data_IF_729677015594
#
_entry.id   IF_729677015594
#
_cell.length_a   1.000
_cell.length_b   1.000
_cell.length_c   1.000
_cell.angle_alpha   90.00
_cell.angle_beta   90.00
_cell.angle_gamma   90.00
#
_symmetry.space_group_name_H-M   'P 1'
#
loop_
_entity.id
_entity.type
_entity.pdbx_description
1 polymer ?
#
# COMPACT_ATOMS: atom_id res chain seq x y z
N UNK A 1 -11.77 -3.77 5.72
CA UNK A 1 -10.68 -4.29 6.71
C UNK A 1 -11.22 -5.64 6.30
N UNK A 2 -10.50 -6.59 5.46
CA UNK A 2 -10.82 -7.76 5.18
C UNK A 2 -11.54 -7.67 3.64
N UNK A 3 -11.99 -7.96 2.87
CA UNK A 3 -13.40 -8.33 2.01
C UNK A 3 -14.55 -7.72 2.13
N UNK A 4 -14.90 -6.84 3.26
CA UNK A 4 -15.77 -5.84 3.43
C UNK A 4 -15.82 -4.62 2.57
N UNK A 5 -16.46 -5.12 1.82
CA UNK A 5 -17.13 -4.33 0.45
C UNK A 5 -17.64 -2.19 0.93
N UNK A 6 -18.43 -2.61 2.16
CA UNK A 6 -18.87 -1.33 2.55
C UNK A 6 -18.78 -0.79 3.54
N UNK A 7 -16.96 -1.30 3.81
CA UNK A 7 -16.08 -0.68 4.88
C UNK A 7 -15.83 0.64 3.88
N UNK A 8 -15.58 1.65 4.07
CA UNK A 8 -14.92 3.06 3.80
C UNK A 8 -13.60 2.57 3.37
N UNK A 9 -12.73 2.75 2.15
CA UNK A 9 -11.66 2.55 1.24
C UNK A 9 -10.73 3.06 2.49
N UNK A 10 -9.29 2.59 2.89
CA UNK A 10 -8.29 2.78 3.96
C UNK A 10 -7.26 3.24 2.55
N UNK A 11 -7.38 3.33 1.31
CA UNK A 11 -6.18 3.68 0.47
C UNK A 11 -6.54 4.30 -0.82
N UNK A 12 -5.70 4.01 -1.31
CA UNK A 12 -5.64 3.79 -2.94
C UNK A 12 -4.33 3.15 -3.28
N UNK A 13 -4.17 3.16 -5.03
CA UNK A 13 -3.55 2.52 -5.69
C UNK A 13 -2.76 3.62 -6.35
N UNK A 14 -1.26 4.26 -6.25
CA UNK A 14 -0.37 5.03 -7.28
C UNK A 14 0.88 4.42 -7.82
N UNK A 15 0.59 2.82 -7.72
CA UNK A 15 1.49 2.47 -8.92
C UNK A 15 1.28 0.93 -8.80
N UNK A 16 1.30 0.39 -9.99
CA UNK A 16 1.63 -1.08 -10.26
C UNK A 16 2.84 -1.17 -11.73
N UNK A 17 3.74 -2.21 -10.64
CA UNK A 17 4.71 -2.41 -11.68
C UNK A 17 5.19 -4.22 -11.85
N UNK A 18 5.17 -4.70 -12.80
CA UNK A 18 5.49 -6.32 -12.50
C UNK A 18 7.35 -6.41 -12.77
N UNK A 19 7.74 -7.29 -11.91
CA UNK A 19 8.94 -7.69 -12.51
C UNK A 19 9.24 -9.15 -12.14
N UNK A 20 10.48 -9.81 -12.17
CA UNK A 20 10.73 -11.11 -11.99
C UNK A 20 10.50 -11.54 -11.13
N UNK A 21 10.08 -11.33 -9.63
CA UNK A 21 9.25 -11.62 -8.72
C UNK A 21 7.83 -11.80 -8.46
N UNK A 22 7.35 -11.05 -9.20
CA UNK A 22 5.81 -11.02 -9.62
C UNK A 22 5.42 -9.35 -9.74
N UNK A 23 4.10 -8.87 -9.16
CA UNK A 23 3.30 -7.68 -9.11
C UNK A 23 3.82 -6.99 -7.65
N UNK A 24 4.05 -5.89 -8.18
CA UNK A 24 4.89 -4.75 -6.77
C UNK A 24 3.42 -3.42 -7.35
N UNK A 25 3.09 -3.26 -6.12
CA UNK A 25 2.15 -2.28 -6.02
C UNK A 25 2.34 -0.88 -4.75
N UNK A 26 2.22 -0.25 -5.36
CA UNK A 26 2.57 1.14 -4.43
C UNK A 26 1.27 1.64 -4.13
N UNK A 27 1.08 2.30 -2.54
CA UNK A 27 -0.27 2.08 -2.10
C UNK A 27 0.02 3.60 -1.06
N UNK A 28 -0.97 4.20 -1.12
CA UNK A 28 -1.73 5.49 -0.39
C UNK A 28 -2.50 5.23 0.62
N UNK A 29 -2.37 5.71 2.26
CA UNK A 29 -3.63 5.39 2.94
C UNK A 29 -3.95 7.06 2.67
N UNK A 30 -5.32 7.26 2.72
CA UNK A 30 -6.42 8.00 3.26
C UNK A 30 -5.40 8.97 4.52
N UNK A 31 -6.26 9.99 4.54
CA UNK A 31 -5.81 10.72 5.97
C UNK A 31 -6.78 10.72 7.00
N UNK A 32 -8.52 9.42 6.46
CA UNK A 32 -9.40 9.58 7.59
C UNK A 32 -8.33 8.42 8.87
N UNK A 33 -8.96 9.02 10.40
CA UNK A 33 -8.66 8.14 11.23
C UNK A 33 -8.67 6.56 11.40
N UNK A 34 -9.72 5.95 10.68
CA UNK A 34 -9.59 4.70 10.02
C UNK A 34 -8.61 4.11 9.26
N UNK A 35 -8.11 4.50 8.09
CA UNK A 35 -7.35 4.13 7.86
C UNK A 35 -5.75 4.32 8.40
N UNK A 36 -5.75 5.40 9.23
CA UNK A 36 -4.14 6.00 9.93
C UNK A 36 -4.32 5.09 10.63
N UNK A 37 -5.22 4.45 11.87
CA UNK A 37 -5.49 3.17 12.31
C UNK A 37 -4.69 1.61 11.92
N UNK A 38 -5.28 1.55 10.31
CA UNK A 38 -4.93 0.76 9.66
C UNK A 38 -3.67 0.98 9.48
N UNK A 39 -3.20 1.72 8.91
CA UNK A 39 -1.55 2.03 8.90
C UNK A 39 -0.82 1.56 10.12
N UNK A 40 -0.75 1.94 11.62
CA UNK A 40 0.07 2.02 12.64
C UNK A 40 -0.25 0.00 13.01
N UNK A 41 -1.50 -0.03 12.69
CA UNK A 41 -1.60 -1.55 13.27
C UNK A 41 -0.62 -2.35 11.98
N UNK A 42 -0.59 -1.86 11.03
CA UNK A 42 0.34 -2.94 9.92
C UNK A 42 1.96 -2.37 10.33
N UNK A 43 1.96 -1.27 10.60
CA UNK A 43 3.43 -0.84 10.75
C UNK A 43 4.12 -1.41 12.13
N UNK A 44 3.36 -1.68 12.97
CA UNK A 44 3.77 -2.05 14.30
C UNK A 44 4.00 -3.97 13.90
N UNK A 45 3.31 -4.83 13.31
CA UNK A 45 3.27 -5.49 12.98
C UNK A 45 4.30 -6.21 11.58
N UNK A 46 5.06 -5.37 11.34
CA UNK A 46 5.99 -5.44 10.29
C UNK A 46 7.03 -5.45 11.37
N UNK A 47 7.34 -4.16 12.14
CA UNK A 47 8.09 -4.09 12.82
C UNK A 47 8.57 -5.45 14.11
N UNK A 48 7.17 -5.88 14.49
CA UNK A 48 7.39 -7.19 15.57
C UNK A 48 7.62 -8.02 14.04
N UNK A 49 8.09 -8.60 13.00
CA UNK A 49 8.51 -9.04 12.33
C UNK A 49 7.15 -9.93 12.00
N UNK A 50 5.85 -9.72 12.45
CA UNK A 50 4.82 -10.38 11.66
C UNK A 50 4.78 -9.89 10.32
N UNK A 51 4.04 -11.22 9.73
CA UNK A 51 3.92 -10.66 8.05
C UNK A 51 2.43 -10.17 8.26
N UNK A 52 1.66 -9.36 7.15
CA UNK A 52 0.70 -8.24 6.72
C UNK A 52 0.03 -8.92 5.48
N UNK A 53 -0.59 -9.39 5.34
CA UNK A 53 -1.07 -9.55 3.95
C UNK A 53 -2.02 -9.04 3.16
N UNK A 54 -1.76 -8.99 1.62
CA UNK A 54 -2.40 -7.78 1.15
C UNK A 54 -3.63 -8.78 0.12
N UNK A 55 -4.17 -8.22 -0.37
CA UNK A 55 -5.55 -8.83 -1.18
C UNK A 55 -5.53 -7.33 -1.91
N UNK A 56 -5.41 -7.95 -3.46
CA UNK A 56 -6.13 -6.76 -4.68
C UNK A 56 -7.38 -6.85 -5.02
N UNK A 57 -8.24 -6.23 -5.29
CA UNK A 57 -9.20 -6.47 -6.34
C UNK A 57 -8.71 -5.46 -7.96
N UNK A 58 -8.73 -6.26 -8.70
CA UNK A 58 -8.88 -5.71 -10.24
C UNK A 58 -9.78 -6.57 -11.41
N UNK A 59 -9.78 -5.48 -11.99
CA UNK A 59 -10.79 -5.98 -13.63
C UNK A 59 -9.46 -6.11 -14.55
N UNK A 60 -9.86 -7.88 -14.78
CA UNK A 60 -9.17 -8.67 -15.94
C UNK A 60 -9.24 -7.72 -17.64
N UNK A 61 -8.83 -7.10 -18.15
CA UNK A 61 -8.71 -6.67 -19.72
C UNK A 61 -8.15 -7.67 -20.53
N UNK A 62 -7.10 -8.05 -20.32
CA UNK A 62 -6.61 -9.05 -21.17
C UNK A 62 -6.17 -10.57 -20.42
N UNK A 63 -7.22 -11.76 -20.95
CA UNK A 63 -6.68 -12.83 -20.29
C UNK A 63 -7.29 -14.25 -21.12
N UNK A 64 -6.62 -15.75 -20.34
CA UNK A 64 -6.43 -16.77 -21.31
C UNK A 64 -6.70 -17.44 -20.06
N UNK A 65 -6.72 -18.78 -20.23
CA UNK A 65 -7.05 -19.91 -19.77
C UNK A 65 -5.52 -20.83 -20.73
N UNK A 66 -5.08 -21.72 -19.22
CA UNK A 66 -3.86 -22.51 -20.05
C UNK A 66 -3.79 -23.65 -19.01
N UNK A 67 -2.94 -24.58 -19.05
CA UNK A 67 -2.65 -25.63 -18.15
C UNK A 67 -2.00 -25.74 -17.79
N UNK A 68 -1.56 -25.21 -16.04
CA UNK A 68 -0.25 -25.41 -15.59
C UNK A 68 -0.51 -27.03 -14.54
N UNK A 69 0.42 -27.72 -14.21
CA UNK A 69 0.56 -28.66 -13.53
C UNK A 69 -0.97 -29.54 -13.52
N UNK A 70 -1.53 -29.99 -14.53
CA UNK A 70 -2.29 -30.63 -14.96
C UNK A 70 -3.56 -29.96 -14.36
N UNK A 71 -3.49 -28.03 -14.43
CA UNK A 71 -4.44 -27.67 -13.60
C UNK A 71 -4.43 -26.51 -14.97
N UNK A 72 -6.46 -26.51 -15.26
CA UNK A 72 -6.54 -25.16 -15.68
C UNK A 72 -6.75 -24.06 -14.87
N UNK A 73 -5.28 -23.49 -15.36
CA UNK A 73 -5.34 -21.65 -14.58
C UNK A 73 -5.95 -20.73 -15.07
N UNK A 74 -6.34 -19.55 -14.96
CA UNK A 74 -6.53 -18.15 -15.44
C UNK A 74 -5.30 -17.67 -15.46
N UNK A 75 -4.61 -17.14 -16.61
CA UNK A 75 -3.83 -16.21 -17.02
C UNK A 75 -4.06 -15.09 -17.00
N UNK A 76 -3.56 -14.10 -16.48
CA UNK A 76 -4.34 -12.67 -15.71
C UNK A 76 -2.66 -11.97 -17.01
N UNK A 77 -2.87 -11.31 -18.47
CA UNK A 77 -2.20 -10.49 -19.24
C UNK A 77 -1.75 -9.16 -19.06
N UNK A 78 -3.09 -8.85 -18.91
CA UNK A 78 -3.42 -7.13 -18.50
C UNK A 78 -4.97 -7.11 -17.57
N UNK A 79 -3.92 -6.38 -16.27
CA UNK A 79 -5.43 -5.99 -15.38
C UNK A 79 -5.50 -4.72 -15.24
N UNK A 80 -6.70 -4.00 -14.87
CA UNK A 80 -6.77 -2.74 -14.19
C UNK A 80 -6.98 -2.99 -12.61
N UNK A 81 -5.94 -2.49 -12.12
CA UNK A 81 -6.19 -2.57 -10.47
C UNK A 81 -7.38 -1.58 -9.75
N UNK A 82 -7.80 -1.79 -9.01
CA UNK A 82 -8.93 -0.92 -8.82
C UNK A 82 -8.93 -0.37 -6.96
N UNK A 83 -8.49 -1.98 -6.69
CA UNK A 83 -8.19 -1.46 -4.41
C UNK A 83 -7.58 -2.24 -4.65
N UNK A 84 -7.13 -1.92 -2.93
CA UNK A 84 -6.30 -2.87 -1.97
C UNK A 84 -6.63 -3.16 -0.88
N UNK A 85 -7.07 -3.89 -0.31
CA UNK A 85 -6.75 -4.48 1.21
C UNK A 85 -6.51 -4.63 1.89
N UNK A 86 -5.41 -4.56 3.22
CA UNK A 86 -5.19 -4.99 4.31
C UNK A 86 -5.66 -6.88 5.05
N UNK A 87 -5.40 -7.70 4.69
CA UNK A 87 -6.01 -8.98 5.18
C UNK A 87 -4.79 -9.82 6.18
N UNK A 88 -5.46 -10.31 7.06
CA UNK A 88 -4.38 -11.37 7.93
C UNK A 88 -4.34 -12.34 7.11
N UNK A 89 -4.80 -13.22 6.11
CA UNK A 89 -4.52 -14.05 5.38
C UNK A 89 -4.78 -13.71 3.41
N UNK A 90 -3.52 -13.95 3.39
CA UNK A 90 -3.83 -13.39 1.67
C UNK A 90 -4.35 -14.49 1.09
N UNK A 91 -5.01 -13.84 -0.63
CA UNK A 91 -5.47 -15.37 -1.07
C UNK A 91 -4.40 -15.80 -1.86
N UNK A 92 -3.06 -15.14 -2.44
CA UNK A 92 -1.78 -15.53 -2.71
C UNK A 92 -0.64 -15.64 -2.35
N UNK A 93 -0.29 -16.70 -2.15
CA UNK A 93 1.15 -17.20 -1.03
C UNK A 93 2.18 -16.29 -1.57
N UNK A 94 2.64 -15.28 -0.76
CA UNK A 94 3.85 -14.55 -0.92
C UNK A 94 2.84 -12.72 -1.03
N UNK A 95 2.01 -12.67 -1.26
CA UNK A 95 1.67 -11.24 -1.41
C UNK A 95 1.18 -10.44 -0.19
N UNK A 96 2.63 -10.10 0.29
CA UNK A 96 2.74 -9.32 1.66
C UNK A 96 3.17 -8.10 1.70
N UNK A 97 2.76 -7.33 2.62
CA UNK A 97 3.04 -5.74 2.48
C UNK A 97 4.81 -5.55 2.99
N UNK A 98 5.61 -5.08 1.87
CA UNK A 98 7.28 -5.34 2.10
C UNK A 98 7.17 -4.09 2.86
N UNK A 99 6.30 -2.96 3.50
CA UNK A 99 6.96 -2.19 4.15
C UNK A 99 6.24 -0.65 4.22
N UNK A 100 5.92 0.37 4.68
CA UNK A 100 4.97 1.01 4.77
C UNK A 100 5.74 2.08 5.20
N UNK A 101 6.32 3.08 4.24
CA UNK A 101 6.89 4.33 4.25
C UNK A 101 6.17 5.90 5.00
N UNK A 102 6.84 6.67 5.57
CA UNK A 102 6.10 7.86 5.69
C UNK A 102 6.17 8.44 4.78
N UNK A 103 5.43 8.85 4.06
CA UNK A 103 5.82 10.49 3.19
C UNK A 103 5.95 11.68 3.58
N UNK A 104 7.47 11.84 4.02
CA UNK A 104 7.52 12.91 4.77
C UNK A 104 6.78 14.43 3.75
N UNK A 105 6.13 14.83 3.53
CA UNK A 105 5.53 15.84 3.08
C UNK A 105 5.58 16.94 4.17
N UNK A 106 7.10 17.22 4.55
CA UNK A 106 6.53 18.75 5.01
C UNK A 106 5.43 19.64 4.92
N UNK A 107 4.66 19.80 5.59
CA UNK A 107 3.86 20.82 5.32
C UNK A 107 4.33 22.13 5.41
N UNK A 108 3.98 22.81 4.42
CA UNK A 108 3.83 24.52 4.48
C UNK A 108 4.36 24.75 5.37
N UNK A 109 3.40 24.77 7.17
CA UNK A 109 3.30 24.69 8.07
C UNK A 109 4.62 24.29 9.09
N UNK A 110 4.86 23.07 8.75
CA UNK A 110 6.30 22.39 9.18
C UNK A 110 7.40 23.45 8.77
N UNK A 111 7.63 23.92 7.66
CA UNK A 111 8.24 24.87 6.88
C UNK A 111 8.65 26.10 7.54
N UNK A 112 7.19 26.67 8.01
CA UNK A 112 7.23 27.59 8.89
C UNK A 112 7.40 27.55 10.32
N UNK A 113 7.08 26.35 10.92
CA UNK A 113 7.84 26.35 12.11
C UNK A 113 9.07 25.82 12.17
N UNK A 114 9.90 25.19 11.32
CA UNK A 114 11.09 25.57 11.24
C UNK A 114 11.99 26.70 10.63
N UNK A 115 11.88 27.64 9.81
CA UNK A 115 11.98 28.92 9.58
C UNK A 115 11.84 29.56 10.90
N UNK A 116 11.00 29.11 11.72
CA UNK A 116 10.65 30.03 12.91
C UNK A 116 11.57 28.98 14.12
N UNK A 117 12.03 28.10 14.11
CA UNK A 117 13.29 27.85 14.76
C UNK A 117 14.46 28.29 14.36
N UNK A 118 14.73 28.17 13.40
CA UNK A 118 15.36 28.54 13.03
C UNK A 118 16.21 30.58 13.25
N UNK A 119 15.33 30.99 12.95
CA UNK A 119 15.06 32.89 13.76
C UNK A 119 15.31 32.82 15.11
N UNK A 120 14.83 32.07 15.99
CA UNK A 120 14.87 31.85 17.14
C UNK A 120 16.20 31.83 17.87
N UNK A 121 17.24 30.57 17.13
CA UNK A 121 18.06 29.79 16.85
C UNK A 121 19.32 31.18 16.49
N UNK A 122 19.16 32.11 15.78
CA UNK A 122 20.15 32.93 15.13
C UNK A 122 21.10 32.08 13.84
N UNK A 123 20.16 31.17 13.77
CA UNK A 123 20.88 30.25 12.19
C UNK A 123 20.54 31.02 11.20
N UNK A 124 21.94 31.66 10.03
CA UNK A 124 21.50 32.57 9.30
C UNK A 124 21.24 31.36 7.82
N UNK A 125 20.37 31.72 6.83
CA UNK A 125 19.96 31.30 6.42
C UNK A 125 20.62 31.00 4.45
N UNK A 126 21.23 31.19 4.85
CA UNK A 126 22.39 31.41 3.24
C UNK A 126 22.71 30.21 2.92
#
# INVERSE_FOLDING_TARGET
MGHDHSGIPVGYVTEAREDQRGLLVGMKFHSTAGAQAAKTVADERLAAGKRVGLSIGYLPRVWDFEMRDGRRVRLLKEIELKEFSLVTLPAAVGAEAMGIEKSNRAGVADVLELERAMDRAGIDKN
#
